data_IF_555152510472
#
_entry.id   IF_555152510472
#
_cell.length_a   1.000
_cell.length_b   1.000
_cell.length_c   1.000
_cell.angle_alpha   90.00
_cell.angle_beta   90.00
_cell.angle_gamma   90.00
#
_symmetry.space_group_name_H-M   'P 1'
#
loop_
_entity.id
_entity.type
_entity.pdbx_description
1 polymer ?
#
# COMPACT_ATOMS: atom_id res chain seq x y z
N UNK A 1 17.98 -14.50 6.95
CA UNK A 1 16.87 -13.64 7.58
C UNK A 1 15.50 -13.16 6.83
N UNK A 2 14.36 -14.14 7.15
CA UNK A 2 13.29 -13.46 6.18
C UNK A 2 12.83 -12.39 6.44
N UNK A 3 12.35 -11.41 5.60
CA UNK A 3 12.28 -10.49 5.19
C UNK A 3 10.15 -10.89 5.95
N UNK A 4 9.83 -11.17 4.96
CA UNK A 4 8.53 -11.31 4.83
C UNK A 4 7.81 -12.06 6.45
N UNK A 5 6.91 -11.65 7.02
CA UNK A 5 6.70 -12.54 8.39
C UNK A 5 4.83 -12.89 7.89
N UNK A 6 4.74 -13.79 8.88
CA UNK A 6 3.39 -14.84 9.04
C UNK A 6 3.13 -15.05 10.71
N UNK A 7 1.77 -15.11 10.87
CA UNK A 7 1.67 -15.39 12.16
C UNK A 7 0.66 -16.64 11.87
N UNK A 8 0.92 -17.65 12.93
CA UNK A 8 1.25 -18.87 12.90
C UNK A 8 -0.43 -18.95 14.39
N UNK A 9 -1.15 -19.44 13.97
CA UNK A 9 -2.85 -19.52 14.84
C UNK A 9 -2.96 -21.12 15.11
N UNK A 10 -3.50 -21.48 16.09
CA UNK A 10 -3.90 -22.92 16.45
C UNK A 10 -5.21 -23.16 15.60
N UNK A 11 -5.34 -24.74 15.17
CA UNK A 11 -6.60 -24.85 14.22
C UNK A 11 -7.53 -24.75 14.97
N UNK A 12 -8.43 -23.69 15.07
CA UNK A 12 -9.65 -23.83 16.17
C UNK A 12 -10.94 -24.84 15.55
N UNK A 13 -10.99 -25.31 14.45
CA UNK A 13 -12.06 -25.84 13.86
C UNK A 13 -11.79 -27.05 13.90
N UNK A 14 -12.47 -27.57 14.61
CA UNK A 14 -12.05 -29.33 15.05
C UNK A 14 -12.56 -30.17 13.99
N UNK A 15 -12.93 -30.11 12.35
CA UNK A 15 -12.63 -30.81 11.17
C UNK A 15 -11.47 -30.92 10.81
N UNK A 16 -11.20 -29.96 10.86
CA UNK A 16 -9.41 -29.44 10.27
C UNK A 16 -8.35 -29.91 11.18
N UNK A 17 -8.55 -29.92 12.09
CA UNK A 17 -7.64 -30.60 13.10
C UNK A 17 -8.15 -32.32 12.88
N UNK A 18 -9.26 -32.74 12.95
CA UNK A 18 -9.28 -34.17 12.68
C UNK A 18 -8.59 -34.38 11.12
N UNK A 19 -8.82 -33.99 10.65
CA UNK A 19 -8.62 -33.85 9.31
C UNK A 19 -6.62 -34.12 8.91
N UNK A 20 -6.40 -33.10 10.28
CA UNK A 20 -4.55 -32.77 10.09
C UNK A 20 -4.43 -34.66 10.43
N UNK A 21 -4.95 -34.46 11.50
CA UNK A 21 -4.81 -35.82 12.50
C UNK A 21 -4.58 -37.16 11.92
N UNK A 22 -5.85 -37.42 10.99
CA UNK A 22 -6.49 -38.65 10.01
C UNK A 22 -5.30 -38.97 8.82
N UNK A 23 -4.66 -37.38 8.52
CA UNK A 23 -3.47 -37.49 7.23
C UNK A 23 -2.15 -37.92 7.87
N UNK A 24 -1.80 -37.39 9.19
CA UNK A 24 -0.56 -38.25 9.92
C UNK A 24 -0.67 -39.15 10.27
N UNK A 25 -1.76 -40.35 10.43
CA UNK A 25 -1.49 -41.20 11.50
C UNK A 25 -1.78 -42.27 9.39
N UNK A 26 -2.26 -41.89 8.53
CA UNK A 26 -2.00 -42.48 7.32
C UNK A 26 -0.69 -42.41 6.42
N UNK A 27 0.21 -41.68 7.15
CA UNK A 27 1.54 -41.63 6.71
C UNK A 27 1.57 -40.89 4.99
N UNK A 28 -0.23 -40.55 4.73
CA UNK A 28 -0.12 -39.54 3.44
C UNK A 28 0.55 -38.74 3.86
N UNK A 29 1.93 -38.17 2.95
CA UNK A 29 2.07 -36.99 2.86
C UNK A 29 1.78 -36.54 1.14
N UNK A 30 1.16 -35.25 0.90
CA UNK A 30 0.91 -34.59 -0.43
C UNK A 30 1.73 -34.79 -1.47
N UNK A 31 1.52 -34.92 -2.36
CA UNK A 31 2.12 -35.55 -3.57
C UNK A 31 3.03 -34.22 -3.58
N UNK A 32 4.09 -33.64 -4.17
CA UNK A 32 4.78 -32.94 -4.31
C UNK A 32 4.60 -32.63 -5.55
N UNK A 33 3.49 -31.41 -5.81
CA UNK A 33 2.87 -31.57 -7.50
C UNK A 33 3.52 -30.28 -8.43
N UNK A 34 4.93 -29.54 -7.43
CA UNK A 34 5.55 -28.57 -8.46
C UNK A 34 7.56 -28.86 -7.79
N UNK A 35 8.06 -28.63 -8.43
CA UNK A 35 9.65 -28.75 -8.56
C UNK A 35 9.81 -27.27 -9.14
N UNK A 36 10.68 -26.61 -8.60
CA UNK A 36 11.57 -25.68 -8.73
C UNK A 36 13.26 -25.89 -8.99
N UNK A 37 14.27 -25.40 -10.14
CA UNK A 37 15.52 -25.62 -9.83
C UNK A 37 16.51 -24.73 -9.65
N UNK A 38 17.40 -24.70 -8.63
CA UNK A 38 18.14 -23.71 -9.12
C UNK A 38 18.31 -22.71 -9.88
N UNK A 39 18.38 -22.83 -10.89
CA UNK A 39 18.35 -22.28 -12.02
C UNK A 39 17.61 -21.65 -12.38
N UNK A 40 16.60 -22.14 -12.32
CA UNK A 40 14.64 -21.68 -12.83
C UNK A 40 15.02 -20.70 -11.83
N UNK A 41 15.25 -20.76 -10.20
CA UNK A 41 15.13 -19.77 -9.27
C UNK A 41 16.18 -18.44 -9.42
N UNK A 42 17.11 -18.91 -10.18
CA UNK A 42 18.32 -17.51 -10.98
C UNK A 42 17.63 -16.73 -11.90
N UNK A 43 16.90 -17.52 -12.58
CA UNK A 43 16.02 -16.92 -13.83
C UNK A 43 15.50 -15.96 -13.36
N UNK A 44 14.29 -16.48 -12.93
CA UNK A 44 13.32 -15.45 -11.61
C UNK A 44 13.44 -14.50 -11.31
N UNK A 45 14.97 -14.74 -10.39
CA UNK A 45 15.52 -13.42 -9.85
C UNK A 45 16.25 -12.34 -10.79
N UNK A 46 16.69 -12.89 -11.91
CA UNK A 46 17.07 -11.83 -13.06
C UNK A 46 15.85 -11.25 -13.72
N UNK A 47 14.97 -11.29 -13.79
CA UNK A 47 13.82 -10.88 -14.64
C UNK A 47 12.62 -10.08 -13.41
N UNK A 48 12.76 -10.52 -12.01
CA UNK A 48 12.69 -9.58 -11.01
C UNK A 48 12.97 -8.33 -10.99
N UNK A 49 14.47 -8.15 -11.00
CA UNK A 49 15.66 -6.85 -11.81
C UNK A 49 15.01 -6.06 -12.41
N UNK A 50 14.07 -7.02 -13.80
CA UNK A 50 13.32 -6.11 -14.98
C UNK A 50 12.17 -5.18 -14.60
N UNK A 51 11.48 -5.39 -13.47
CA UNK A 51 10.65 -5.10 -12.99
C UNK A 51 10.46 -3.73 -12.90
N UNK A 52 9.89 -2.72 -13.42
CA UNK A 52 9.97 -1.03 -13.17
C UNK A 52 9.06 -1.05 -12.59
N UNK A 53 9.61 -0.20 -11.34
CA UNK A 53 8.92 0.58 -10.50
C UNK A 53 8.84 1.96 -11.08
N UNK A 54 7.50 2.87 -11.12
CA UNK A 54 7.51 3.70 -11.41
C UNK A 54 7.86 4.82 -10.01
N UNK A 55 8.07 6.26 -10.41
CA UNK A 55 8.85 7.31 -9.03
C UNK A 55 6.96 7.36 -8.64
N UNK A 56 5.71 7.60 -9.04
CA UNK A 56 4.24 7.25 -8.60
C UNK A 56 3.87 5.92 -7.51
N UNK A 57 4.87 5.12 -7.45
CA UNK A 57 4.68 3.94 -6.96
C UNK A 57 6.00 4.13 -5.32
N UNK A 58 7.11 5.04 -5.72
CA UNK A 58 8.01 5.38 -4.76
C UNK A 58 7.29 6.36 -3.66
N UNK A 59 6.19 7.33 -4.59
CA UNK A 59 5.91 8.67 -4.15
C UNK A 59 4.72 7.77 -2.56
N UNK A 60 3.60 6.77 -3.48
CA UNK A 60 2.99 6.06 -2.43
C UNK A 60 3.30 5.51 -1.29
N UNK A 61 4.97 5.11 -1.52
CA UNK A 61 5.50 3.84 -0.97
C UNK A 61 6.11 5.39 0.38
N UNK A 62 6.69 6.26 0.30
CA UNK A 62 6.83 7.44 1.01
C UNK A 62 5.46 7.98 1.97
N UNK A 63 4.54 8.23 1.27
CA UNK A 63 3.19 8.18 1.89
C UNK A 63 2.68 7.45 3.22
N UNK A 64 2.71 6.17 2.30
CA UNK A 64 2.67 4.46 3.54
C UNK A 64 3.90 4.93 4.63
N UNK A 65 5.13 4.90 4.27
CA UNK A 65 5.99 5.76 5.02
C UNK A 65 5.20 6.59 6.79
N UNK A 66 4.84 7.60 5.84
CA UNK A 66 4.91 8.64 6.55
C UNK A 66 3.21 8.60 7.80
N UNK A 67 2.40 7.76 6.96
CA UNK A 67 1.10 7.65 7.93
C UNK A 67 1.22 6.41 8.63
N UNK A 68 2.54 5.21 8.71
CA UNK A 68 3.09 4.70 9.64
C UNK A 68 3.65 5.35 10.66
N UNK A 69 4.40 6.23 10.18
CA UNK A 69 5.28 7.08 11.19
C UNK A 69 4.48 7.82 12.43
N UNK A 70 3.50 8.35 11.68
CA UNK A 70 2.00 8.98 12.74
C UNK A 70 1.42 8.52 13.69
N UNK A 71 1.04 7.32 13.00
CA UNK A 71 0.52 5.48 14.20
C UNK A 71 1.54 5.37 15.31
N UNK A 72 2.54 5.76 15.32
CA UNK A 72 3.91 5.20 15.86
C UNK A 72 4.05 3.77 15.44
N UNK A 73 4.11 3.33 14.91
CA UNK A 73 4.63 2.43 13.77
C UNK A 73 6.19 2.26 13.16
N UNK A 74 7.25 2.29 13.88
CA UNK A 74 8.48 2.81 13.56
C UNK A 74 8.96 1.91 12.00
N UNK A 75 8.93 2.11 11.10
CA UNK A 75 9.71 1.73 9.99
C UNK A 75 11.55 2.27 9.98
N UNK A 76 11.82 1.43 9.82
CA UNK A 76 13.56 2.00 9.63
C UNK A 76 13.89 1.96 8.31
N UNK A 77 14.57 3.11 7.88
CA UNK A 77 15.18 3.17 6.68
C UNK A 77 15.58 2.01 5.80
N UNK A 78 16.39 0.96 6.63
CA UNK A 78 16.91 -0.45 6.41
C UNK A 78 15.30 -0.57 5.65
N UNK A 79 14.27 -1.05 6.27
CA UNK A 79 12.69 -1.51 5.94
C UNK A 79 12.28 -0.86 4.55
N UNK A 80 12.49 0.35 5.07
CA UNK A 80 12.23 1.70 3.88
C UNK A 80 12.62 1.21 2.57
N UNK A 81 14.41 1.67 2.05
CA UNK A 81 14.62 1.42 1.63
C UNK A 81 15.01 -0.13 0.52
N UNK A 82 14.42 -1.14 0.97
CA UNK A 82 14.66 -2.68 0.56
C UNK A 82 12.87 -2.81 0.35
N UNK A 83 11.74 -2.05 0.28
CA UNK A 83 10.38 -2.67 -0.41
C UNK A 83 10.76 -2.71 -2.12
N UNK A 84 11.72 -2.35 -2.96
CA UNK A 84 11.85 -2.54 -3.95
C UNK A 84 11.81 -3.98 -4.55
N UNK A 85 12.28 -5.05 -4.21
CA UNK A 85 12.92 -6.18 -5.02
C UNK A 85 11.20 -6.86 -4.20
N UNK A 86 10.88 -6.80 -3.26
CA UNK A 86 9.09 -7.36 -2.89
C UNK A 86 8.24 -7.01 -3.65
N UNK A 87 8.08 -5.68 -4.10
CA UNK A 87 6.74 -5.00 -4.76
C UNK A 87 7.09 -5.73 -6.18
N UNK A 88 8.52 -5.98 -6.45
CA UNK A 88 8.87 -6.56 -7.97
C UNK A 88 8.71 -7.93 -7.99
N UNK A 89 9.25 -8.64 -6.99
CA UNK A 89 8.76 -9.87 -7.20
C UNK A 89 7.52 -10.50 -7.60
N UNK A 90 6.22 -9.23 -6.45
CA UNK A 90 4.52 -9.46 -6.38
C UNK A 90 4.08 -9.29 -7.60
N UNK A 91 4.56 -8.44 -8.68
CA UNK A 91 4.60 -7.86 -9.77
C UNK A 91 4.65 -8.97 -11.12
N UNK A 92 5.87 -9.32 -10.59
CA UNK A 92 6.52 -10.60 -11.64
C UNK A 92 5.39 -11.56 -11.48
N UNK A 93 5.00 -12.46 -10.14
CA UNK A 93 4.39 -13.10 -9.77
C UNK A 93 2.75 -13.20 -10.47
N UNK A 94 2.80 -11.79 -10.69
CA UNK A 94 1.22 -11.34 -11.60
C UNK A 94 1.03 -11.05 -13.07
N UNK A 95 2.43 -11.19 -13.27
CA UNK A 95 3.02 -11.45 -15.11
C UNK A 95 2.92 -9.84 -15.43
N UNK A 96 3.07 -9.58 -14.37
CA UNK A 96 3.12 -7.87 -14.90
C UNK A 96 4.84 -7.43 -15.11
N UNK A 97 5.04 -6.10 -15.81
CA UNK A 97 6.18 -5.76 -15.97
C UNK A 97 6.24 -4.06 -15.41
N UNK A 98 5.38 -3.96 -14.77
CA UNK A 98 5.74 -2.52 -14.05
C UNK A 98 5.00 -3.23 -12.82
N UNK A 99 5.67 -2.20 -11.87
CA UNK A 99 4.71 -2.18 -10.20
C UNK A 99 3.58 -1.34 -10.13
N UNK A 100 2.55 -1.52 -10.08
CA UNK A 100 1.09 -1.06 -9.66
C UNK A 100 0.59 -0.64 -7.96
N UNK A 101 0.02 -0.11 -7.73
CA UNK A 101 -0.26 0.23 -6.68
C UNK A 101 -0.93 -1.02 -5.62
N UNK A 102 -1.52 -1.63 -6.74
CA UNK A 102 -2.14 -3.44 -6.20
C UNK A 102 -0.91 -4.08 -5.27
N UNK A 103 -0.06 -4.16 -6.22
CA UNK A 103 1.86 -4.94 -5.71
C UNK A 103 2.01 -4.56 -4.34
N UNK A 104 1.45 -3.15 -3.57
CA UNK A 104 2.50 -2.56 -2.94
C UNK A 104 1.50 -3.59 -1.51
N UNK A 105 0.30 -4.05 -1.99
CA UNK A 105 -0.40 -4.63 -0.72
C UNK A 105 0.56 -5.89 -0.23
N UNK A 106 1.09 -6.54 -1.00
CA UNK A 106 2.51 -7.21 -0.40
C UNK A 106 2.88 -6.93 0.86
N UNK A 107 3.44 -5.67 0.96
CA UNK A 107 3.75 -5.00 2.14
C UNK A 107 3.59 -5.15 3.87
N UNK A 108 2.02 -5.13 3.08
CA UNK A 108 1.29 -6.10 4.53
C UNK A 108 1.88 -7.27 5.46
N UNK A 109 2.75 -7.62 5.06
CA UNK A 109 3.48 -9.32 5.53
C UNK A 109 5.20 -8.42 5.77
N UNK A 110 5.49 -6.90 5.62
CA UNK A 110 6.84 -6.86 5.49
C UNK A 110 6.91 -6.21 6.67
N UNK A 111 6.12 -4.68 6.63
CA UNK A 111 6.21 -3.51 7.41
C UNK A 111 5.81 -3.61 9.03
N UNK A 112 5.31 -4.88 9.45
CA UNK A 112 4.92 -4.80 10.78
C UNK A 112 6.07 -5.19 11.47
N UNK A 113 6.24 -5.03 12.87
CA UNK A 113 7.33 -5.30 13.95
C UNK A 113 7.01 -7.04 14.70
N UNK A 114 5.08 -6.03 15.36
CA UNK A 114 4.73 -6.79 16.27
C UNK A 114 3.29 -7.16 15.50
N UNK A 115 2.44 -8.58 15.93
CA UNK A 115 1.15 -8.74 15.51
C UNK A 115 0.43 -7.73 15.26
N UNK A 116 0.26 -7.11 16.64
CA UNK A 116 -1.31 -6.08 16.86
C UNK A 116 -0.84 -5.04 16.18
N UNK A 117 0.58 -4.29 15.01
CA UNK A 117 0.35 -3.26 14.47
C UNK A 117 -0.37 -4.47 12.87
N UNK A 118 -0.39 -5.20 12.69
CA UNK A 118 -1.46 -5.60 11.50
C UNK A 118 -2.33 -4.90 10.82
N UNK A 119 -3.20 -4.81 11.89
CA UNK A 119 -4.59 -4.12 11.53
C UNK A 119 -4.65 -3.21 10.83
N UNK A 120 -3.43 -2.11 11.59
CA UNK A 120 -2.92 -1.18 11.01
C UNK A 120 -2.66 -0.80 9.87
N UNK A 121 -0.92 -1.41 9.53
CA UNK A 121 -0.64 -1.63 8.52
C UNK A 121 -1.56 -2.08 7.56
N UNK A 122 -2.61 -2.94 7.14
CA UNK A 122 -2.80 -2.82 6.66
C UNK A 122 -3.77 -1.78 5.88
N UNK A 123 -4.58 -1.36 6.79
CA UNK A 123 -5.25 0.12 7.02
C UNK A 123 -4.55 1.22 5.94
N UNK A 124 -3.63 1.33 6.65
CA UNK A 124 -2.75 2.45 5.69
C UNK A 124 -2.35 1.76 4.34
N UNK A 125 -1.86 0.62 4.29
CA UNK A 125 -1.40 0.68 2.63
C UNK A 125 -3.01 0.48 2.35
N UNK A 126 -3.86 -0.79 2.61
CA UNK A 126 -5.07 -0.13 1.62
C UNK A 126 -5.70 0.89 1.70
N UNK A 127 -5.43 2.07 2.30
CA UNK A 127 -6.00 3.98 1.80
C UNK A 127 -4.93 4.50 1.14
N UNK A 128 -4.08 4.04 1.14
CA UNK A 128 -3.05 4.75 -0.02
C UNK A 128 -3.39 4.21 -1.37
N UNK A 129 -3.16 2.21 -1.32
CA UNK A 129 -3.46 1.63 -2.61
C UNK A 129 -5.08 2.40 -3.49
N UNK A 130 -5.91 2.21 -2.59
CA UNK A 130 -7.14 2.80 -2.82
C UNK A 130 -7.15 4.33 -3.62
N UNK A 131 -6.84 5.47 -2.64
CA UNK A 131 -6.92 6.28 -2.89
C UNK A 131 -6.14 7.32 -2.16
N UNK A 132 -4.70 6.94 -3.07
CA UNK A 132 -3.67 7.99 -2.54
C UNK A 132 -3.93 9.58 -2.31
N UNK A 133 -4.96 10.53 -3.10
CA UNK A 133 -4.81 11.65 -2.76
C UNK A 133 -6.06 12.37 -2.50
N UNK A 134 -7.17 11.34 -1.68
CA UNK A 134 -8.05 11.27 -0.53
C UNK A 134 -7.75 12.58 0.20
N UNK A 135 -7.12 12.78 0.71
CA UNK A 135 -6.65 14.04 1.70
C UNK A 135 -6.44 15.19 1.31
N UNK A 136 -5.77 14.99 0.21
CA UNK A 136 -5.51 16.43 -1.06
C UNK A 136 -7.00 16.53 -1.48
N UNK A 137 -7.48 16.01 -2.16
CA UNK A 137 -9.20 16.27 -2.22
C UNK A 137 -9.42 16.68 -1.49
N UNK A 138 -9.84 15.81 -0.60
CA UNK A 138 -10.58 16.60 0.91
C UNK A 138 -9.88 18.16 1.44
N UNK A 139 -8.80 18.14 1.22
CA UNK A 139 -8.31 19.55 1.35
C UNK A 139 -8.60 20.63 0.33
N UNK A 140 -8.57 20.59 -0.69
CA UNK A 140 -8.89 21.25 -1.72
C UNK A 140 -10.62 21.84 -1.88
N UNK A 141 -11.32 20.71 -1.29
CA UNK A 141 -12.86 20.79 -1.57
C UNK A 141 -12.96 21.68 -0.14
N UNK A 142 -12.30 21.72 1.05
CA UNK A 142 -12.62 22.04 2.24
C UNK A 142 -12.18 23.78 1.67
N UNK A 143 -11.43 23.88 1.60
CA UNK A 143 -10.95 25.28 0.78
C UNK A 143 -11.73 26.29 0.22
N UNK A 144 -12.34 25.11 -0.86
CA UNK A 144 -13.26 25.85 -2.16
C UNK A 144 -14.74 25.81 -1.08
N UNK A 145 -14.88 24.99 0.04
CA UNK A 145 -16.21 25.42 0.93
C UNK A 145 -15.92 26.78 1.59
N UNK A 146 -14.92 27.00 2.11
CA UNK A 146 -14.61 28.05 2.93
C UNK A 146 -14.46 29.37 1.90
N UNK A 147 -14.38 29.05 0.88
CA UNK A 147 -13.85 30.43 -0.21
C UNK A 147 -15.44 30.99 -0.31
N UNK A 148 -16.62 29.77 -1.05
CA UNK A 148 -17.74 30.48 -1.38
C UNK A 148 -18.51 30.35 -0.18
N UNK A 149 -18.24 30.11 0.77
CA UNK A 149 -18.98 30.70 2.14
C UNK A 149 -18.38 32.08 2.56
N UNK A 150 -17.06 32.82 2.38
CA UNK A 150 -16.83 33.82 2.31
C UNK A 150 -17.46 34.57 1.50
N UNK A 151 -17.57 34.05 0.13
CA UNK A 151 -18.49 34.95 -0.68
C UNK A 151 -19.52 35.26 -0.39
N UNK A 152 -20.40 34.28 -0.14
CA UNK A 152 -22.00 34.40 0.08
C UNK A 152 -22.11 35.53 1.04
N UNK A 153 -21.55 35.37 2.16
CA UNK A 153 -21.48 36.40 3.05
C UNK A 153 -21.06 37.53 3.44
N UNK A 154 -20.32 37.89 2.19
CA UNK A 154 -19.40 39.25 2.33
C UNK A 154 -20.32 40.52 1.70
N UNK A 155 -20.52 41.68 2.30
CA UNK A 155 -21.31 42.52 2.05
C UNK A 155 -20.55 43.52 0.29
N UNK A 156 -19.24 43.25 0.38
CA UNK A 156 -18.66 43.93 -0.98
C UNK A 156 -18.25 42.75 -1.46
N UNK A 157 -19.67 42.82 -2.88
CA UNK A 157 -19.47 41.35 -3.23
C UNK A 157 -18.39 41.73 -4.61
N UNK A 158 -17.74 43.15 -5.17
CA UNK A 158 -16.51 42.84 -5.69
C UNK A 158 -15.39 42.63 -5.57
N UNK A 159 -15.12 42.95 -4.16
CA UNK A 159 -14.04 42.59 -3.36
C UNK A 159 -14.07 40.81 -3.33
N UNK A 160 -14.89 40.25 -2.86
CA UNK A 160 -15.31 39.17 -2.94
C UNK A 160 -15.22 38.29 -3.89
N UNK A 161 -15.93 38.93 -4.98
CA UNK A 161 -15.81 37.74 -6.39
C UNK A 161 -13.96 37.90 -6.65
N UNK A 162 -13.30 38.42 -6.69
CA UNK A 162 -12.03 38.74 -7.18
C UNK A 162 -10.95 37.36 -6.19
N UNK A 163 -11.44 37.68 -4.85
CA UNK A 163 -11.34 36.78 -4.07
C UNK A 163 -11.27 35.02 -4.31
N UNK A 164 -12.86 34.97 -4.51
CA UNK A 164 -13.09 33.74 -4.50
C UNK A 164 -12.56 33.23 -6.25
N UNK A 165 -12.13 34.08 -7.16
CA UNK A 165 -12.00 33.83 -8.48
C UNK A 165 -10.71 33.24 -8.38
N UNK A 166 -9.54 34.05 -7.24
CA UNK A 166 -8.45 33.83 -6.83
C UNK A 166 -8.68 32.28 -6.58
N UNK A 167 -9.08 32.06 -5.25
CA UNK A 167 -9.32 30.50 -4.76
C UNK A 167 -9.61 29.39 -6.02
N UNK A 168 -10.49 29.78 -6.45
CA UNK A 168 -10.91 28.79 -8.01
C UNK A 168 -9.97 28.57 -8.80
N UNK A 169 -8.93 29.86 -9.32
CA UNK A 169 -8.03 29.19 -9.87
C UNK A 169 -6.51 28.47 -8.77
N UNK A 170 -6.31 28.74 -7.66
CA UNK A 170 -5.26 27.84 -6.84
C UNK A 170 -5.92 26.18 -6.67
N UNK A 171 -7.29 26.11 -6.64
CA UNK A 171 -7.69 25.22 -6.35
C UNK A 171 -7.65 24.23 -7.66
N UNK A 172 -7.47 24.56 -8.60
CA UNK A 172 -7.27 24.37 -9.95
C UNK A 172 -6.26 23.98 -9.93
N UNK A 173 -5.01 24.33 -10.26
CA UNK A 173 -3.56 24.24 -9.76
C UNK A 173 -3.53 23.09 -8.72
N UNK A 174 -3.98 23.56 -7.48
CA UNK A 174 -3.93 22.48 -6.50
C UNK A 174 -4.81 21.10 -6.98
N UNK A 175 -5.34 20.90 -8.10
CA UNK A 175 -6.19 19.60 -8.58
C UNK A 175 -4.95 19.00 -10.06
N UNK A 176 -5.00 19.98 -10.60
CA UNK A 176 -3.31 19.38 -11.92
C UNK A 176 -2.57 18.95 -11.34
N UNK A 177 -1.88 18.81 -9.68
CA UNK A 177 -0.54 19.02 -9.63
C UNK A 177 -0.85 17.57 -8.77
N UNK A 178 -2.26 16.94 -8.08
CA UNK A 178 -2.43 15.60 -7.64
C UNK A 178 -2.95 14.00 -8.74
N UNK A 179 -2.94 15.34 -10.02
CA UNK A 179 -2.74 14.33 -11.54
C UNK A 179 -1.84 13.25 -11.62
#
# INVERSE_FOLDING_TARGET
RFELKAVTQYVENRENRLTVLAKKQSGLSAPRTASITIDELKQAQEEIKGVKIPDSINDRMDMILCRLRDKKIPVSDRVYFNYGPIVQAQAWLNSCDEVSGEHLRVLKAYLWKKPEQIPVVERVIAEVCENPFKEELERVLEKMMSAEEAFSQSENKLSAFVQFRSALANAYEDLQRIR
#
